data_IF_178645302240
#
_entry.id   IF_178645302240
#
_cell.length_a   1.000
_cell.length_b   1.000
_cell.length_c   1.000
_cell.angle_alpha   90.00
_cell.angle_beta   90.00
_cell.angle_gamma   90.00
#
_symmetry.space_group_name_H-M   'P 1'
#
loop_
_entity.id
_entity.type
_entity.pdbx_description
1 polymer ?
#
# COMPACT_ATOMS: atom_id res chain seq x y z
N UNK A 1 57.82 -8.32 -9.28
CA UNK A 1 59.01 -9.44 -9.27
C UNK A 1 59.99 -9.35 -10.10
N UNK A 2 61.00 -9.20 -9.91
CA UNK A 2 62.31 -9.12 -10.24
C UNK A 2 63.09 -10.58 -10.88
N UNK A 3 62.52 -10.92 -11.84
CA UNK A 3 63.59 -12.13 -12.82
C UNK A 3 64.66 -11.71 -13.31
N UNK A 4 65.82 -12.27 -12.60
CA UNK A 4 66.81 -12.20 -13.34
C UNK A 4 67.46 -12.80 -14.58
N UNK A 5 67.73 -12.20 -15.37
CA UNK A 5 68.52 -13.16 -16.80
C UNK A 5 69.25 -12.18 -17.45
N UNK A 6 70.73 -12.50 -16.24
CA UNK A 6 71.67 -11.32 -16.67
C UNK A 6 72.86 -12.68 -16.23
N UNK A 7 73.41 -12.57 -17.64
CA UNK A 7 75.08 -12.61 -16.75
C UNK A 7 76.26 -11.96 -16.47
N UNK A 8 77.00 -12.02 -15.81
CA UNK A 8 77.54 -11.13 -14.76
C UNK A 8 78.47 -9.65 -15.62
N UNK A 9 77.17 -8.44 -15.63
CA UNK A 9 78.08 -7.53 -15.90
C UNK A 9 76.69 -6.84 -16.38
N UNK A 10 75.52 -7.20 -16.54
CA UNK A 10 74.37 -6.74 -17.23
C UNK A 10 73.57 -5.88 -15.97
N UNK A 11 72.74 -4.63 -16.00
CA UNK A 11 72.28 -4.00 -15.65
C UNK A 11 71.15 -4.79 -15.53
N UNK A 12 70.46 -4.76 -14.18
CA UNK A 12 69.26 -5.46 -13.31
C UNK A 12 68.66 -4.71 -14.37
N UNK A 13 67.46 -5.33 -15.27
CA UNK A 13 66.34 -4.69 -15.74
C UNK A 13 65.06 -5.19 -14.95
N UNK A 14 64.14 -4.00 -14.17
CA UNK A 14 63.10 -4.26 -13.36
C UNK A 14 62.08 -4.14 -14.50
N UNK A 15 61.35 -5.58 -14.76
CA UNK A 15 60.16 -5.15 -15.41
C UNK A 15 58.77 -5.31 -14.65
N UNK A 16 58.62 -3.63 -14.68
CA UNK A 16 57.15 -3.22 -13.82
C UNK A 16 55.85 -3.65 -14.73
N UNK A 17 55.51 -4.46 -14.47
CA UNK A 17 54.30 -5.44 -15.04
C UNK A 17 53.03 -4.16 -14.31
N UNK A 18 52.39 -3.27 -15.32
CA UNK A 18 51.72 -2.46 -14.72
C UNK A 18 50.04 -3.24 -15.30
N UNK A 19 49.27 -3.28 -14.39
CA UNK A 19 47.70 -4.26 -14.63
C UNK A 19 46.72 -2.88 -14.75
N UNK A 20 47.19 -1.55 -13.81
CA UNK A 20 46.49 -0.82 -13.64
C UNK A 20 45.86 0.27 -14.90
N UNK A 21 46.54 -0.08 -16.16
CA UNK A 21 46.70 0.44 -17.27
C UNK A 21 47.20 1.88 -17.54
N UNK A 22 47.37 2.56 -16.82
CA UNK A 22 48.20 3.42 -17.03
C UNK A 22 49.59 3.81 -17.64
N UNK A 23 50.34 2.43 -17.63
CA UNK A 23 51.62 2.49 -18.47
C UNK A 23 51.44 2.65 -20.15
N UNK A 24 49.64 2.43 -20.09
CA UNK A 24 48.85 2.56 -21.41
C UNK A 24 48.24 3.87 -21.95
N UNK A 25 48.42 5.14 -21.05
CA UNK A 25 47.99 6.21 -20.96
C UNK A 25 46.22 6.51 -21.54
N UNK A 26 46.04 4.57 -20.66
CA UNK A 26 44.52 4.95 -20.33
C UNK A 26 43.62 4.82 -18.67
N UNK A 27 42.45 4.94 -18.43
CA UNK A 27 42.18 5.33 -17.11
C UNK A 27 42.24 3.87 -16.54
N UNK A 28 42.78 4.09 -15.33
CA UNK A 28 43.50 3.26 -14.52
C UNK A 28 42.27 2.65 -14.13
N UNK A 29 42.24 1.12 -14.46
CA UNK A 29 41.13 0.00 -14.54
C UNK A 29 41.36 -0.82 -13.02
N UNK A 30 40.68 -0.53 -12.27
CA UNK A 30 39.85 -1.16 -10.89
C UNK A 30 39.87 -2.69 -11.17
N UNK A 31 40.56 -3.26 -11.16
CA UNK A 31 40.37 -4.87 -11.33
C UNK A 31 41.44 -5.43 -10.56
N UNK A 32 42.91 -5.54 -10.73
CA UNK A 32 43.40 -6.52 -10.13
C UNK A 32 44.72 -5.57 -9.64
N UNK A 33 44.87 -5.83 -8.75
CA UNK A 33 45.57 -5.11 -7.52
C UNK A 33 46.96 -6.02 -7.18
N UNK A 34 48.55 -5.92 -7.56
CA UNK A 34 49.55 -6.61 -7.17
C UNK A 34 49.73 -6.21 -5.83
N UNK A 35 49.83 -6.69 -4.70
CA UNK A 35 50.66 -6.73 -3.31
C UNK A 35 51.29 -8.03 -2.94
N UNK A 36 52.57 -7.93 -1.96
CA UNK A 36 53.00 -8.52 -1.62
C UNK A 36 52.23 -9.69 -0.38
N UNK A 37 51.32 -10.14 -0.68
CA UNK A 37 50.51 -10.75 0.46
C UNK A 37 49.34 -12.17 -0.25
N UNK A 38 49.03 -13.16 -0.14
CA UNK A 38 48.47 -14.26 -0.27
C UNK A 38 47.40 -12.99 -1.35
N UNK A 39 46.86 -14.05 -2.45
CA UNK A 39 45.74 -13.62 -3.74
C UNK A 39 44.67 -13.46 -2.52
N UNK A 40 43.53 -12.23 -2.80
CA UNK A 40 42.22 -12.16 -1.81
C UNK A 40 41.41 -11.65 -3.01
N UNK A 41 40.43 -12.35 -2.68
CA UNK A 41 39.27 -11.98 -3.70
C UNK A 41 38.02 -10.67 -2.97
N UNK A 42 38.19 -9.49 -3.66
CA UNK A 42 37.63 -8.77 -3.32
C UNK A 42 35.98 -8.93 -3.61
N UNK A 43 35.15 -8.24 -2.77
CA UNK A 43 33.92 -8.77 -2.88
C UNK A 43 32.96 -8.13 -4.54
N UNK A 44 32.55 -9.37 -4.93
CA UNK A 44 32.20 -9.58 -6.27
C UNK A 44 30.77 -9.05 -6.14
N UNK A 45 30.34 -7.62 -6.72
CA UNK A 45 28.99 -6.80 -6.25
C UNK A 45 28.40 -7.62 -8.01
N UNK A 46 27.61 -8.72 -8.03
CA UNK A 46 26.91 -8.60 -9.10
C UNK A 46 25.10 -8.39 -9.12
N UNK A 47 25.10 -7.39 -10.08
CA UNK A 47 23.72 -6.72 -10.47
C UNK A 47 22.60 -7.39 -11.13
N UNK A 48 22.88 -8.75 -11.96
CA UNK A 48 22.36 -9.32 -12.77
C UNK A 48 21.62 -10.31 -12.08
N UNK A 49 20.34 -9.98 -12.38
CA UNK A 49 19.24 -11.66 -11.75
C UNK A 49 19.18 -12.15 -13.67
N UNK A 50 18.64 -13.55 -13.04
CA UNK A 50 18.22 -14.33 -14.02
C UNK A 50 16.61 -13.67 -14.41
N UNK A 51 15.31 -14.33 -15.77
CA UNK A 51 14.18 -14.14 -15.61
C UNK A 51 13.36 -14.62 -14.82
N UNK A 52 13.01 -13.80 -13.51
CA UNK A 52 11.62 -13.81 -12.73
C UNK A 52 10.20 -13.95 -13.22
N UNK A 53 9.51 -14.88 -12.46
CA UNK A 53 8.22 -14.92 -13.14
C UNK A 53 7.35 -14.30 -11.72
N UNK A 54 6.44 -13.60 -11.90
CA UNK A 54 5.66 -13.17 -10.62
C UNK A 54 5.08 -14.38 -9.95
N UNK A 55 5.24 -14.74 -8.63
CA UNK A 55 5.38 -15.86 -7.49
C UNK A 55 4.27 -15.05 -6.64
N UNK A 56 4.17 -14.35 -6.18
CA UNK A 56 3.30 -13.25 -5.64
C UNK A 56 2.86 -12.09 -5.14
N UNK A 57 2.31 -11.61 -4.66
CA UNK A 57 1.88 -10.13 -4.47
C UNK A 57 1.77 -9.60 -2.90
N UNK A 58 2.29 -8.58 -2.30
CA UNK A 58 1.50 -8.21 -1.39
C UNK A 58 1.62 -6.85 -1.69
N UNK A 59 0.55 -6.40 -0.32
CA UNK A 59 -0.39 -4.72 -0.33
C UNK A 59 0.66 -4.38 1.20
N UNK A 60 1.53 -3.21 0.83
CA UNK A 60 1.78 -2.43 1.96
C UNK A 60 1.09 -1.19 2.88
N UNK A 61 1.33 -1.03 4.03
CA UNK A 61 -0.03 0.35 4.44
C UNK A 61 0.18 1.15 4.03
N UNK A 62 1.13 1.60 2.87
CA UNK A 62 1.27 2.44 2.30
C UNK A 62 0.59 2.98 0.64
N UNK A 63 0.05 1.50 0.62
CA UNK A 63 -0.95 1.42 -0.30
C UNK A 63 0.15 0.92 -1.69
N UNK A 64 1.26 0.50 -1.35
CA UNK A 64 2.04 0.15 -2.24
C UNK A 64 1.93 -1.44 -2.73
N UNK A 65 1.54 -2.24 -3.62
CA UNK A 65 1.90 -3.59 -4.19
C UNK A 65 3.13 -3.63 -4.79
N UNK A 66 3.49 -4.45 -3.99
CA UNK A 66 4.72 -5.42 -4.48
C UNK A 66 4.94 -6.41 -4.73
N UNK A 67 5.40 -7.16 -5.88
CA UNK A 67 5.37 -8.03 -6.87
C UNK A 67 6.86 -9.23 -6.47
N UNK A 68 6.46 -10.32 -5.32
CA UNK A 68 7.73 -10.99 -5.46
C UNK A 68 7.73 -12.27 -6.58
N UNK A 69 9.40 -12.44 -7.07
CA UNK A 69 8.94 -12.70 -8.77
C UNK A 69 10.17 -14.03 -8.07
N UNK A 70 10.16 -15.08 -8.75
CA UNK A 70 11.19 -16.32 -8.71
C UNK A 70 12.60 -16.58 -8.75
N UNK A 71 13.18 -15.10 -9.01
CA UNK A 71 14.11 -14.68 -8.63
C UNK A 71 14.69 -13.95 -7.70
N UNK A 72 14.02 -13.95 -6.63
CA UNK A 72 14.04 -13.18 -5.25
C UNK A 72 14.19 -12.13 -5.27
N UNK A 73 13.72 -11.27 -6.66
CA UNK A 73 13.08 -9.64 -6.32
C UNK A 73 11.84 -9.40 -5.96
N UNK A 74 12.10 -8.56 -5.36
CA UNK A 74 10.52 -7.88 -4.82
C UNK A 74 10.42 -6.55 -5.55
N UNK A 75 9.57 -6.21 -6.23
CA UNK A 75 9.48 -4.99 -7.49
C UNK A 75 8.09 -4.42 -7.10
N UNK A 76 8.27 -2.60 -6.94
CA UNK A 76 7.08 -2.28 -6.86
C UNK A 76 6.38 -1.85 -7.84
N UNK A 77 4.79 -2.29 -7.76
CA UNK A 77 4.56 -2.47 -9.40
C UNK A 77 3.50 -1.22 -9.60
N UNK A 78 2.23 -0.81 -8.20
CA UNK A 78 1.41 -0.30 -8.07
C UNK A 78 1.16 0.22 -7.26
N UNK A 79 1.08 2.03 -6.81
CA UNK A 79 0.14 2.41 -5.52
C UNK A 79 -1.62 2.32 -5.71
N UNK A 80 -1.96 1.73 -4.65
CA UNK A 80 -3.49 2.69 -4.90
C UNK A 80 -3.95 3.67 -3.98
N UNK A 81 -4.31 4.79 -4.74
CA UNK A 81 -5.20 6.16 -4.27
C UNK A 81 -6.19 6.00 -3.27
N UNK A 82 -6.44 6.80 -2.32
CA UNK A 82 -7.60 6.78 -1.26
C UNK A 82 -8.49 8.08 -2.28
N UNK A 83 -9.80 7.97 -2.29
CA UNK A 83 -10.40 9.02 -2.30
C UNK A 83 -10.96 9.87 -0.92
N UNK A 84 -10.50 10.81 -0.71
CA UNK A 84 -11.25 11.69 0.46
C UNK A 84 -12.26 12.60 0.15
N UNK A 85 -13.59 12.81 0.59
CA UNK A 85 -14.26 13.87 0.61
C UNK A 85 -14.35 14.75 1.65
N UNK A 86 -14.94 15.60 1.13
CA UNK A 86 -14.77 16.89 2.83
C UNK A 86 -15.95 16.43 3.46
N UNK A 87 -17.24 15.87 2.87
CA UNK A 87 -18.40 15.45 3.56
C UNK A 87 -18.97 14.07 2.97
N UNK A 88 -18.41 13.22 3.81
CA UNK A 88 -18.65 11.75 3.46
C UNK A 88 -20.23 11.21 3.53
N UNK A 89 -21.13 11.95 4.28
CA UNK A 89 -22.84 11.96 4.63
C UNK A 89 -23.30 12.53 3.21
N UNK A 90 -22.73 13.24 2.93
CA UNK A 90 -22.98 13.69 2.03
C UNK A 90 -23.23 13.22 -0.31
N UNK A 91 -22.77 11.57 0.00
CA UNK A 91 -22.40 10.99 -0.81
C UNK A 91 -23.60 10.32 -1.09
N UNK A 92 -23.95 10.17 -2.26
CA UNK A 92 -25.18 8.97 -3.00
C UNK A 92 -24.49 7.52 -3.37
N UNK A 93 -24.84 7.25 -2.19
CA UNK A 93 -25.36 5.33 -2.21
C UNK A 93 -25.82 5.30 -3.58
N UNK A 94 -24.66 4.14 -3.96
CA UNK A 94 -25.49 3.59 -5.68
C UNK A 94 -25.90 2.09 -5.30
N UNK A 95 -25.28 1.27 -4.18
CA UNK A 95 -25.76 0.07 -3.98
C UNK A 95 -24.35 -0.75 -3.95
N UNK A 96 -24.42 -2.00 -3.09
CA UNK A 96 -23.28 -3.22 -3.40
C UNK A 96 -22.00 -2.01 -2.77
N UNK A 97 -22.33 -1.33 -1.34
CA UNK A 97 -21.26 -0.41 -1.17
C UNK A 97 -20.69 0.37 -1.47
N UNK A 98 -21.16 0.53 -2.55
CA UNK A 98 -20.82 1.36 -3.75
C UNK A 98 -21.26 3.21 -3.45
N UNK A 99 -20.49 3.93 -3.40
CA UNK A 99 -20.49 5.66 -3.15
C UNK A 99 -20.62 6.32 -4.46
N UNK A 100 -21.15 7.31 -4.64
CA UNK A 100 -21.27 8.82 -5.62
C UNK A 100 -20.83 9.73 -5.59
N UNK A 101 -20.08 10.90 -6.17
CA UNK A 101 -20.12 12.17 -5.73
C UNK A 101 -21.59 12.61 -5.63
N UNK A 102 -21.87 13.01 -4.61
CA UNK A 102 -23.49 14.09 -4.65
C UNK A 102 -23.24 15.42 -4.61
N UNK A 103 -24.06 16.14 -4.38
CA UNK A 103 -24.11 17.46 -4.83
C UNK A 103 -23.32 18.27 -3.63
N UNK A 104 -23.71 17.42 -2.14
CA UNK A 104 -23.45 18.06 -0.42
C UNK A 104 -21.80 17.35 -0.83
N UNK A 105 -21.63 16.57 -1.19
CA UNK A 105 -20.20 15.69 -0.78
C UNK A 105 -18.80 16.38 -0.92
N UNK A 106 -18.78 17.27 -1.60
CA UNK A 106 -17.60 17.86 -2.29
C UNK A 106 -17.29 17.21 -3.10
N UNK A 107 -15.68 17.47 -4.12
CA UNK A 107 -15.47 16.96 -4.96
C UNK A 107 -14.33 15.85 -4.20
N UNK A 108 -13.94 14.77 -4.85
CA UNK A 108 -12.87 13.65 -4.85
C UNK A 108 -11.69 14.20 -4.58
N UNK A 109 -11.10 14.17 -3.33
CA UNK A 109 -9.42 14.19 -3.48
C UNK A 109 -9.04 13.28 -3.36
N UNK A 110 -8.01 12.77 -3.86
CA UNK A 110 -7.04 11.67 -4.69
C UNK A 110 -5.61 11.37 -4.03
N UNK A 111 -5.50 10.95 -2.78
CA UNK A 111 -4.27 11.22 -1.67
C UNK A 111 -3.77 10.11 -1.82
N UNK A 112 -2.35 9.34 -1.45
CA UNK A 112 -2.05 8.25 -0.71
C UNK A 112 -2.33 7.58 0.08
N UNK A 113 -2.11 6.71 1.05
CA UNK A 113 -2.84 6.22 1.77
C UNK A 113 -0.98 6.76 2.99
N UNK A 114 -1.56 7.11 4.29
CA UNK A 114 -0.97 7.79 5.09
C UNK A 114 -0.26 8.98 5.24
N UNK A 115 -0.74 9.68 3.85
CA UNK A 115 -0.70 11.57 3.46
C UNK A 115 -1.82 11.96 3.58
N UNK A 116 -1.52 13.30 3.52
CA UNK A 116 -2.88 14.12 3.44
C UNK A 116 -4.04 13.84 4.47
N UNK A 117 -4.18 12.76 5.16
CA UNK A 117 -5.32 12.61 6.55
C UNK A 117 -5.55 11.50 5.79
N UNK A 118 -4.93 11.17 4.57
CA UNK A 118 -5.97 9.39 4.10
C UNK A 118 -5.52 8.55 5.53
N UNK A 119 -6.34 7.36 5.66
CA UNK A 119 -6.06 6.40 6.65
C UNK A 119 -4.59 5.30 5.86
N UNK A 120 -4.35 4.21 6.81
CA UNK A 120 -3.54 2.99 6.28
C UNK A 120 -4.10 2.01 5.50
N UNK A 121 -4.15 1.83 4.74
CA UNK A 121 -4.57 0.45 4.21
C UNK A 121 -3.84 -0.91 4.73
N UNK A 122 -4.77 -1.88 5.18
CA UNK A 122 -4.29 -3.22 5.65
C UNK A 122 -4.53 -4.25 4.39
N UNK A 123 -3.54 -5.08 3.87
CA UNK A 123 -3.80 -6.00 2.99
C UNK A 123 -4.35 -7.30 3.35
N UNK A 124 -4.63 -8.21 2.91
CA UNK A 124 -5.35 -8.98 3.03
C UNK A 124 -6.45 -9.11 4.35
N UNK A 125 -7.25 -7.62 4.65
CA UNK A 125 -7.88 -7.97 5.90
C UNK A 125 -9.45 -7.45 5.02
N UNK A 126 -10.57 -7.94 5.34
CA UNK A 126 -11.91 -7.45 5.10
C UNK A 126 -12.13 -6.73 6.24
N UNK A 127 -12.68 -5.62 5.99
CA UNK A 127 -13.33 -4.74 6.99
C UNK A 127 -14.75 -5.20 7.19
N UNK A 128 -15.05 -5.01 8.69
CA UNK A 128 -16.63 -5.85 8.97
C UNK A 128 -17.40 -4.34 9.44
N UNK A 129 -18.77 -4.75 9.37
CA UNK A 129 -19.89 -3.91 9.33
C UNK A 129 -19.18 -3.61 10.90
N UNK A 130 -19.63 -1.94 10.54
CA UNK A 130 -20.06 -1.30 12.30
C UNK A 130 -21.01 -1.49 12.99
N UNK A 131 -21.94 -2.54 12.48
CA UNK A 131 -23.47 -2.27 13.04
C UNK A 131 -23.42 -3.50 14.67
N UNK A 132 -24.33 -2.98 15.62
CA UNK A 132 -24.32 -3.98 16.69
C UNK A 132 -25.61 -4.44 16.49
N UNK A 133 -26.14 -5.55 15.77
CA UNK A 133 -27.49 -6.15 16.17
C UNK A 133 -28.08 -5.93 16.67
N UNK A 134 -27.39 -6.45 18.73
CA UNK A 134 -28.54 -5.84 19.81
C UNK A 134 -29.34 -4.29 19.76
N UNK A 135 -28.28 -3.51 19.83
CA UNK A 135 -29.09 -2.25 19.59
C UNK A 135 -29.69 -1.90 18.55
N UNK A 136 -29.86 -2.69 17.05
CA UNK A 136 -30.65 -2.33 16.05
C UNK A 136 -32.05 -2.76 16.62
N UNK A 137 -31.85 -4.32 16.93
CA UNK A 137 -33.29 -4.41 17.24
C UNK A 137 -34.08 -4.00 18.20
N UNK A 138 -33.07 -3.58 19.39
CA UNK A 138 -33.83 -2.50 20.26
C UNK A 138 -34.51 -0.95 19.73
N UNK A 139 -33.40 -1.00 19.11
CA UNK A 139 -34.01 0.48 18.09
C UNK A 139 -35.41 0.01 17.14
N UNK A 140 -35.60 -1.25 16.57
CA UNK A 140 -36.51 -1.61 16.17
C UNK A 140 -37.78 -1.52 17.07
N UNK A 141 -37.56 -2.61 17.92
CA UNK A 141 -38.54 -2.27 18.80
C UNK A 141 -39.09 -1.24 19.32
N UNK A 142 -38.19 -0.03 19.80
CA UNK A 142 -39.01 1.12 20.06
C UNK A 142 -39.51 1.77 19.58
N UNK A 143 -39.31 1.61 17.61
CA UNK A 143 -39.74 2.18 16.72
C UNK A 143 -41.02 1.21 16.62
N UNK A 144 -41.58 0.01 16.92
CA UNK A 144 -42.67 -0.45 16.64
C UNK A 144 -43.64 -0.36 18.07
N UNK A 145 -42.94 0.11 19.02
CA UNK A 145 -43.90 0.33 20.33
C UNK A 145 -44.29 1.49 19.98
N UNK A 146 -43.13 2.54 19.19
CA UNK A 146 -43.58 4.25 19.44
C UNK A 146 -45.04 4.02 18.03
N UNK A 147 -44.85 2.84 17.19
CA UNK A 147 -45.99 3.40 16.09
C UNK A 147 -47.24 2.99 16.61
N UNK A 148 -47.33 1.33 17.22
CA UNK A 148 -48.11 0.74 18.17
C UNK A 148 -49.25 1.45 19.22
N UNK A 149 -48.17 2.50 19.91
CA UNK A 149 -48.83 3.56 20.85
C UNK A 149 -49.67 5.13 20.00
N UNK A 150 -49.04 5.41 19.05
CA UNK A 150 -49.43 6.80 18.23
C UNK A 150 -51.21 6.12 17.74
N UNK A 151 -50.62 4.41 16.96
CA UNK A 151 -51.79 3.89 16.35
C UNK A 151 -53.33 3.91 17.29
N UNK A 152 -52.68 3.14 18.79
CA UNK A 152 -53.49 3.72 19.51
C UNK A 152 -54.54 5.02 20.24
N UNK A 153 -53.29 5.36 20.52
CA UNK A 153 -53.75 7.17 20.04
C UNK A 153 -54.93 7.93 19.54
N UNK A 154 -54.85 7.43 17.86
CA UNK A 154 -55.44 7.60 17.04
C UNK A 154 -57.03 6.82 17.11
N UNK A 155 -57.07 5.70 17.45
CA UNK A 155 -58.23 4.73 17.36
C UNK A 155 -58.88 5.15 18.73
N UNK A 156 -58.11 5.74 19.80
CA UNK A 156 -59.22 6.38 21.25
C UNK A 156 -59.47 8.00 21.08
N UNK A 157 -58.79 8.25 20.04
CA UNK A 157 -59.41 9.72 19.47
C UNK A 157 -60.16 9.41 18.84
N UNK A 158 -60.73 8.53 17.51
CA UNK A 158 -61.77 8.20 17.14
C UNK A 158 -63.10 7.66 17.64
N UNK A 159 -62.59 7.11 18.84
CA UNK A 159 -63.83 6.76 19.66
C UNK A 159 -64.26 7.62 20.10
N UNK A 160 -63.47 8.67 20.84
CA UNK A 160 -64.23 9.81 21.82
C UNK A 160 -65.04 10.97 20.64
N UNK A 161 -64.73 11.16 19.79
CA UNK A 161 -65.23 11.54 17.82
C UNK A 161 -66.14 11.29 18.31
N UNK A 162 -66.51 9.39 18.16
CA UNK A 162 -67.83 8.86 17.49
C UNK A 162 -69.15 8.96 18.55
N UNK A 163 -68.16 8.78 20.29
CA UNK A 163 -69.38 9.02 21.33
C UNK A 163 -70.21 10.52 21.32
N UNK A 164 -68.83 11.83 21.04
CA UNK A 164 -69.36 12.84 20.96
C UNK A 164 -70.24 13.39 19.64
N UNK A 165 -70.71 12.70 18.52
CA UNK A 165 -71.85 12.84 17.57
C UNK A 165 -72.92 12.00 18.35
N UNK A 166 -72.97 10.90 18.65
CA UNK A 166 -73.87 10.26 19.36
C UNK A 166 -74.67 10.97 20.37
N UNK A 167 -73.82 11.73 21.33
CA UNK A 167 -74.61 12.95 22.33
C UNK A 167 -75.27 13.91 21.61
N UNK A 168 -75.42 14.34 20.52
CA UNK A 168 -75.95 15.62 19.82
C UNK A 168 -77.26 14.87 19.65
N UNK A 169 -77.66 13.81 19.63
CA UNK A 169 -79.25 13.85 19.25
C UNK A 169 -80.07 13.45 20.31
#
# INVERSE_FOLDING_TARGET
>A
MRVGFGEIGAQNVAVKLDFSGESFGKAKIEGITQYDSPFTTKEYIQNGYAMGILNDFSVTPDGLVNGSFTNGKNIPMYRLPLALFANPQGLDKTGDSCFREGANSGTAQLQFATEGGAGKIIGSTLEMSNVDLTDEFVTLIKGQRGFQASARVVSTGDQVLEELINLKR
#
